data_IF_497013555783
#
_entry.id   IF_497013555783
#
_cell.length_a   1.000
_cell.length_b   1.000
_cell.length_c   1.000
_cell.angle_alpha   90.00
_cell.angle_beta   90.00
_cell.angle_gamma   90.00
#
_symmetry.space_group_name_H-M   'P 1'
#
loop_
_entity.id
_entity.type
_entity.pdbx_description
1 polymer ?
#
# COMPACT_ATOMS: atom_id res chain seq x y z
N UNK A 1 -21.12 -24.20 3.00
CA UNK A 1 -20.16 -22.90 2.87
C UNK A 1 -20.42 -22.14 2.97
N UNK A 2 -20.42 -20.16 2.83
CA UNK A 2 -21.03 -19.13 2.70
C UNK A 2 -19.80 -18.91 1.97
N UNK A 3 -20.61 -18.68 0.59
CA UNK A 3 -20.04 -17.48 -0.58
C UNK A 3 -19.21 -16.83 0.00
N UNK A 4 -18.24 -16.31 -0.97
CA UNK A 4 -17.48 -15.29 -0.79
C UNK A 4 -18.28 -14.63 -1.92
N UNK A 5 -18.67 -13.28 -1.33
CA UNK A 5 -18.62 -11.90 -1.79
C UNK A 5 -18.09 -10.70 -2.11
N UNK A 6 -18.12 -11.08 -3.73
CA UNK A 6 -17.56 -9.94 -4.51
C UNK A 6 -17.85 -8.93 -5.57
N UNK A 7 -17.54 -7.51 -5.21
CA UNK A 7 -18.32 -6.58 -5.62
C UNK A 7 -17.28 -6.42 -7.09
N UNK A 8 -18.22 -6.03 -7.98
CA UNK A 8 -17.07 -5.57 -9.49
C UNK A 8 -17.74 -4.06 -9.93
N UNK A 9 -16.61 -3.35 -10.06
CA UNK A 9 -17.00 -1.90 -10.12
C UNK A 9 -16.38 -1.60 -11.27
N UNK A 10 -16.73 -1.38 -12.50
CA UNK A 10 -16.40 -0.82 -13.51
C UNK A 10 -17.77 -0.50 -14.86
N UNK A 11 -17.13 0.71 -15.03
CA UNK A 11 -18.23 1.69 -16.25
C UNK A 11 -18.49 0.81 -17.48
N UNK A 12 -17.97 0.08 -18.00
CA UNK A 12 -18.13 -1.04 -19.18
C UNK A 12 -19.37 -1.91 -19.07
N UNK A 13 -20.91 -2.03 -19.16
CA UNK A 13 -21.28 -3.48 -18.68
C UNK A 13 -21.22 -4.55 -19.56
N UNK A 14 -20.37 -5.10 -20.76
CA UNK A 14 -19.68 -6.03 -20.98
C UNK A 14 -18.74 -6.61 -20.66
N UNK A 15 -17.73 -5.91 -19.92
CA UNK A 15 -16.94 -6.26 -18.88
C UNK A 15 -17.30 -6.73 -17.42
N UNK A 16 -18.29 -5.60 -17.03
CA UNK A 16 -18.93 -6.40 -15.66
C UNK A 16 -19.78 -7.64 -15.57
N UNK A 17 -20.57 -7.52 -17.08
CA UNK A 17 -21.04 -8.86 -17.25
C UNK A 17 -20.53 -10.06 -17.05
N UNK A 18 -19.23 -10.14 -18.41
CA UNK A 18 -18.16 -10.83 -18.66
C UNK A 18 -17.35 -11.67 -17.32
N UNK A 19 -16.70 -10.57 -16.29
CA UNK A 19 -16.13 -10.98 -15.11
C UNK A 19 -17.21 -11.43 -13.87
N UNK A 20 -18.45 -10.94 -14.17
CA UNK A 20 -19.69 -11.57 -12.97
C UNK A 20 -19.48 -12.95 -13.39
N UNK A 21 -19.88 -13.64 -14.83
CA UNK A 21 -20.28 -14.38 -15.29
C UNK A 21 -19.36 -15.65 -14.70
N UNK A 22 -18.05 -15.36 -14.85
CA UNK A 22 -16.66 -16.15 -14.58
C UNK A 22 -16.76 -16.14 -13.31
N UNK A 23 -16.13 -15.44 -12.43
CA UNK A 23 -16.72 -15.21 -10.88
C UNK A 23 -17.70 -16.13 -10.28
N UNK A 24 -18.59 -16.49 -10.89
CA UNK A 24 -20.05 -17.00 -10.58
C UNK A 24 -19.98 -18.25 -10.93
N UNK A 25 -19.09 -18.57 -11.82
CA UNK A 25 -18.75 -19.90 -12.78
C UNK A 25 -17.80 -20.62 -11.63
N UNK A 26 -16.97 -19.85 -10.90
CA UNK A 26 -16.14 -20.15 -9.86
C UNK A 26 -16.63 -20.32 -8.66
N UNK A 27 -17.73 -20.22 -8.44
CA UNK A 27 -18.26 -20.27 -6.97
C UNK A 27 -18.81 -18.94 -5.89
N UNK A 28 -18.27 -17.88 -6.44
CA UNK A 28 -18.51 -16.89 -5.86
C UNK A 28 -19.86 -16.07 -6.03
N UNK A 29 -20.52 -15.39 -4.96
CA UNK A 29 -21.32 -14.57 -4.87
C UNK A 29 -20.87 -13.10 -5.50
N UNK A 30 -21.79 -12.82 -6.54
CA UNK A 30 -20.89 -11.19 -7.67
C UNK A 30 -22.12 -10.20 -6.92
N UNK A 31 -21.87 -9.07 -7.02
CA UNK A 31 -22.38 -7.94 -6.91
C UNK A 31 -21.59 -6.81 -7.70
N UNK A 32 -22.81 -6.04 -8.78
CA UNK A 32 -22.03 -5.27 -9.64
C UNK A 32 -22.14 -3.80 -9.87
N UNK A 33 -21.56 -2.85 -9.89
CA UNK A 33 -21.78 -1.14 -10.13
C UNK A 33 -21.07 -0.94 -11.51
N UNK A 34 -21.97 -0.57 -11.96
CA UNK A 34 -21.66 0.84 -13.15
C UNK A 34 -21.15 1.83 -13.17
N UNK A 35 -21.08 2.34 -12.00
CA UNK A 35 -19.99 3.33 -11.48
C UNK A 35 -19.54 3.49 -10.20
N UNK A 36 -18.80 4.60 -9.98
CA UNK A 36 -17.92 4.62 -8.72
C UNK A 36 -18.89 5.31 -7.41
N UNK A 37 -20.00 5.78 -7.30
CA UNK A 37 -20.78 6.37 -6.50
C UNK A 37 -21.79 4.73 -6.03
N UNK A 38 -22.35 3.92 -7.22
CA UNK A 38 -23.25 3.08 -7.11
C UNK A 38 -22.16 2.17 -6.48
N UNK A 39 -21.02 2.11 -6.57
CA UNK A 39 -19.89 1.21 -5.45
C UNK A 39 -19.66 1.26 -4.67
N UNK A 40 -19.64 2.61 -4.04
CA UNK A 40 -19.59 2.76 -3.05
C UNK A 40 -21.00 2.74 -1.96
N UNK A 41 -21.71 2.54 -2.28
CA UNK A 41 -23.12 2.22 -1.53
C UNK A 41 -23.10 0.72 -1.44
N UNK A 42 -23.04 0.10 -2.36
CA UNK A 42 -22.89 -0.99 -2.38
C UNK A 42 -21.92 -1.73 -1.13
N UNK A 43 -20.67 -1.40 -1.45
CA UNK A 43 -19.76 -1.78 -0.75
C UNK A 43 -20.29 -1.47 1.09
N UNK A 44 -20.81 -0.20 1.13
CA UNK A 44 -21.05 -0.13 2.45
C UNK A 44 -22.06 -0.99 2.97
N UNK A 45 -22.71 -0.91 2.12
CA UNK A 45 -24.84 -2.19 2.47
C UNK A 45 -24.28 -3.64 2.18
N UNK A 46 -23.30 -4.27 1.16
CA UNK A 46 -23.48 -5.57 1.03
C UNK A 46 -22.21 -6.12 1.75
N UNK A 47 -21.10 -5.61 2.03
CA UNK A 47 -20.23 -5.97 3.23
C UNK A 47 -19.44 -6.61 2.43
N UNK A 48 -18.40 -6.36 1.08
CA UNK A 48 -18.01 -7.26 0.40
C UNK A 48 -16.73 -8.39 0.81
N UNK A 49 -16.48 -9.25 0.12
CA UNK A 49 -14.93 -9.98 1.08
C UNK A 49 -13.95 -9.51 0.25
N UNK A 50 -13.92 -8.62 -1.37
CA UNK A 50 -13.39 -8.08 -2.21
C UNK A 50 -13.94 -7.43 -3.47
N UNK A 51 -13.34 -6.19 -3.17
CA UNK A 51 -13.77 -5.27 -4.46
C UNK A 51 -12.59 -5.63 -5.83
N UNK A 52 -13.36 -5.68 -6.73
CA UNK A 52 -12.41 -5.59 -7.87
C UNK A 52 -13.11 -4.00 -8.81
N UNK A 53 -12.06 -3.07 -9.24
CA UNK A 53 -12.12 -1.79 -9.62
C UNK A 53 -11.74 -1.37 -10.57
N UNK A 54 -12.08 -1.06 -11.20
CA UNK A 54 -11.42 -0.69 -12.75
C UNK A 54 -11.23 0.93 -12.44
N UNK A 55 -9.84 1.46 -12.75
CA UNK A 55 -9.67 2.42 -12.50
C UNK A 55 -9.87 3.76 -13.21
N UNK A 56 -10.29 3.43 -14.78
CA UNK A 56 -10.42 4.44 -15.70
C UNK A 56 -12.08 4.34 -16.06
N UNK A 57 -12.47 5.07 -15.00
CA UNK A 57 -14.07 5.38 -15.03
C UNK A 57 -14.02 7.03 -15.20
N UNK A 58 -15.17 7.53 -15.48
CA UNK A 58 -15.66 8.87 -15.45
C UNK A 58 -15.78 8.99 -13.92
N UNK A 59 -15.88 10.78 -13.87
CA UNK A 59 -16.08 11.22 -11.97
C UNK A 59 -15.35 11.04 -11.59
N UNK A 60 -13.77 11.14 -11.53
CA UNK A 60 -12.97 10.86 -10.53
C UNK A 60 -12.27 9.84 -10.47
N UNK A 61 -12.58 8.69 -11.36
CA UNK A 61 -12.01 6.98 -11.87
C UNK A 61 -11.76 6.22 -10.38
N UNK A 62 -11.26 5.12 -10.61
CA UNK A 62 -11.05 4.17 -9.06
C UNK A 62 -10.33 4.63 -8.45
N UNK A 63 -9.31 5.55 -8.63
CA UNK A 63 -8.73 6.51 -7.27
C UNK A 63 -9.40 7.12 -6.23
N UNK A 64 -10.35 7.40 -6.95
CA UNK A 64 -11.11 8.46 -5.95
C UNK A 64 -12.48 7.24 -5.02
N UNK A 65 -12.58 6.42 -5.73
CA UNK A 65 -13.71 5.69 -5.00
C UNK A 65 -12.44 4.33 -4.12
N UNK A 66 -11.43 4.18 -4.75
CA UNK A 66 -10.47 3.44 -3.41
C UNK A 66 -9.94 4.26 -2.41
N UNK A 67 -9.84 5.41 -2.81
CA UNK A 67 -9.47 6.70 -1.29
C UNK A 67 -10.86 6.44 -0.10
N UNK A 68 -12.47 6.78 -1.22
CA UNK A 68 -13.29 6.82 -0.44
C UNK A 68 -13.39 5.28 0.62
N UNK A 69 -13.07 4.13 0.06
CA UNK A 69 -13.42 2.96 0.20
C UNK A 69 -12.31 2.92 1.70
N UNK A 70 -11.02 3.46 1.56
CA UNK A 70 -9.83 3.42 2.51
C UNK A 70 -10.25 4.77 3.91
N UNK A 71 -11.22 5.41 3.38
CA UNK A 71 -11.59 6.54 4.39
C UNK A 71 -12.84 5.79 5.33
N UNK A 72 -13.36 4.90 4.90
CA UNK A 72 -14.68 4.35 5.70
C UNK A 72 -14.11 3.32 6.52
N UNK A 73 -15.12 3.13 7.60
CA UNK A 73 -14.79 2.00 9.00
C UNK A 73 -15.07 0.31 8.66
N UNK A 74 -16.02 1.03 7.40
CA UNK A 74 -16.96 -0.23 7.37
C UNK A 74 -16.30 -0.86 6.00
N UNK A 75 -15.40 -0.72 4.88
CA UNK A 75 -15.18 -0.53 3.49
C UNK A 75 -12.68 -0.56 4.12
N UNK A 76 -12.48 -0.19 4.29
CA UNK A 76 -11.27 0.11 4.71
C UNK A 76 -10.20 -1.11 4.72
N UNK A 77 -10.76 -2.25 5.42
CA UNK A 77 -9.88 -3.24 5.75
C UNK A 77 -10.74 -4.27 4.40
N UNK A 78 -11.57 -4.12 3.14
CA UNK A 78 -11.77 -4.62 2.45
C UNK A 78 -10.47 -4.90 1.03
N UNK A 79 -10.14 -5.78 0.99
CA UNK A 79 -8.75 -6.32 -0.41
C UNK A 79 -9.52 -5.75 -1.61
N UNK A 80 -8.82 -4.81 -2.69
CA UNK A 80 -9.38 -4.23 -3.68
C UNK A 80 -8.22 -4.94 -4.54
N UNK A 81 -8.82 -5.24 -6.00
CA UNK A 81 -8.07 -5.90 -6.87
C UNK A 81 -8.49 -4.27 -8.00
N UNK A 82 -7.35 -3.82 -8.50
CA UNK A 82 -7.11 -3.23 -9.08
C UNK A 82 -7.52 -3.41 -10.51
N UNK A 83 -8.50 -3.44 -11.75
CA UNK A 83 -8.30 -3.52 -13.00
C UNK A 83 -7.40 -2.35 -13.95
N UNK A 84 -6.41 -2.58 -14.98
CA UNK A 84 -6.02 -1.22 -15.44
C UNK A 84 -5.73 -1.50 -16.41
N UNK A 85 -5.74 -0.43 -17.57
CA UNK A 85 -5.77 -0.56 -18.63
C UNK A 85 -4.59 0.38 -18.98
N UNK A 86 -3.95 0.93 -18.15
CA UNK A 86 -2.91 1.92 -18.11
C UNK A 86 -1.65 1.71 -17.77
N UNK A 87 -0.76 2.02 -18.47
CA UNK A 87 0.43 1.29 -19.11
C UNK A 87 1.72 1.89 -18.06
N UNK A 88 1.41 2.90 -17.94
CA UNK A 88 2.21 4.30 -17.37
C UNK A 88 3.20 3.93 -16.28
N UNK A 89 4.35 3.85 -16.07
CA UNK A 89 5.10 3.83 -14.72
C UNK A 89 4.59 4.91 -13.61
N UNK A 90 3.89 5.90 -14.50
CA UNK A 90 3.42 7.46 -13.12
C UNK A 90 2.10 6.56 -13.03
N UNK A 91 0.70 6.26 -13.45
CA UNK A 91 -0.13 5.45 -13.25
C UNK A 91 -0.23 4.45 -11.82
N UNK A 92 0.61 3.55 -11.79
CA UNK A 92 1.53 2.39 -11.68
C UNK A 92 1.99 2.65 -9.82
N UNK A 93 2.72 3.88 -9.87
CA UNK A 93 3.32 4.38 -9.02
C UNK A 93 2.24 5.11 -8.34
N UNK A 94 1.25 5.69 -8.99
CA UNK A 94 0.58 6.11 -8.31
C UNK A 94 -0.47 5.33 -7.60
N UNK A 95 -0.72 4.16 -7.83
CA UNK A 95 -1.20 3.28 -7.29
C UNK A 95 -1.00 2.55 -5.94
N UNK A 96 0.21 2.28 -6.03
CA UNK A 96 1.57 1.77 -5.07
C UNK A 96 1.74 2.93 -4.02
N UNK A 97 1.76 3.97 -4.00
CA UNK A 97 0.99 4.94 -3.12
C UNK A 97 -0.03 5.54 -2.46
N UNK A 98 -0.86 4.73 -3.20
CA UNK A 98 -2.10 4.60 -2.85
C UNK A 98 -2.42 3.19 -1.33
N UNK A 99 -1.60 2.42 -1.61
CA UNK A 99 -1.65 1.46 -1.31
C UNK A 99 -1.91 0.02 -2.16
N UNK A 100 -2.17 0.37 -3.10
CA UNK A 100 -3.08 -0.93 -3.77
C UNK A 100 -2.05 -2.11 -4.04
N UNK A 101 -2.54 -3.08 -3.73
CA UNK A 101 -1.22 -4.32 -3.06
C UNK A 101 -1.69 -5.09 -4.67
N UNK A 102 -2.79 -5.32 -4.97
CA UNK A 102 -3.24 -6.46 -6.25
C UNK A 102 -3.67 -5.53 -7.55
N UNK A 103 -3.48 -5.82 -8.67
CA UNK A 103 -3.76 -5.17 -9.81
C UNK A 103 -3.43 -6.38 -10.95
N UNK A 104 -4.64 -5.97 -11.96
CA UNK A 104 -4.68 -7.24 -12.85
C UNK A 104 -4.97 -6.30 -14.17
N UNK A 105 -3.71 -6.09 -15.48
CA UNK A 105 -3.77 -5.60 -16.41
C UNK A 105 -4.49 -6.28 -17.43
N UNK A 106 -5.01 -4.94 -18.21
CA UNK A 106 -6.05 -4.88 -18.92
C UNK A 106 -5.63 -4.84 -20.60
N UNK A 107 -5.45 -6.13 -21.55
CA UNK A 107 -6.01 -7.26 -21.67
C UNK A 107 -5.77 -8.41 -20.34
N UNK A 108 -6.70 -8.69 -19.55
CA UNK A 108 -6.33 -10.17 -19.27
C UNK A 108 -7.11 -11.36 -19.62
N UNK A 109 -5.66 -12.40 -19.12
CA UNK A 109 -6.48 -13.72 -19.49
C UNK A 109 -7.51 -14.13 -18.20
N UNK A 110 -9.10 -14.97 -18.24
CA UNK A 110 -9.84 -14.93 -16.96
C UNK A 110 -8.65 -15.47 -15.97
N UNK A 111 -7.76 -16.90 -16.19
CA UNK A 111 -7.24 -17.64 -15.37
C UNK A 111 -6.48 -16.73 -14.31
N UNK A 112 -5.79 -15.62 -14.69
CA UNK A 112 -4.90 -14.79 -14.11
C UNK A 112 -6.20 -13.74 -13.06
N UNK A 113 -6.94 -13.35 -13.81
CA UNK A 113 -8.07 -12.57 -12.55
C UNK A 113 -8.41 -13.27 -11.47
N UNK A 114 -8.85 -14.67 -11.76
CA UNK A 114 -9.39 -15.63 -11.26
C UNK A 114 -8.49 -16.23 -9.72
N UNK A 115 -7.13 -16.23 -10.42
CA UNK A 115 -5.57 -16.73 -9.71
C UNK A 115 -5.47 -15.87 -8.54
N UNK A 116 -5.98 -14.24 -9.44
CA UNK A 116 -5.95 -12.93 -8.28
C UNK A 116 -6.36 -13.22 -7.33
N UNK A 117 -7.93 -13.24 -7.71
CA UNK A 117 -8.83 -13.58 -6.75
C UNK A 117 -8.71 -14.57 -5.50
N UNK A 118 -8.70 -15.68 -5.90
CA UNK A 118 -8.23 -16.75 -5.11
C UNK A 118 -7.12 -16.73 -4.28
N UNK A 119 -5.67 -15.79 -4.35
CA UNK A 119 -5.12 -15.44 -3.60
C UNK A 119 -5.00 -14.69 -2.56
N UNK A 120 -5.91 -13.45 -3.12
CA UNK A 120 -6.24 -12.42 -2.20
C UNK A 120 -6.95 -12.73 -1.01
N UNK A 121 -8.23 -13.64 -1.05
CA UNK A 121 -9.14 -13.62 -0.45
C UNK A 121 -8.38 -15.14 0.46
N UNK A 122 -7.49 -16.01 -0.17
CA UNK A 122 -7.17 -16.59 1.08
C UNK A 122 -5.82 -16.29 2.09
N UNK A 123 -5.38 -15.12 1.36
CA UNK A 123 -4.49 -13.94 2.41
C UNK A 123 -5.23 -13.59 3.33
N UNK A 124 -6.28 -13.50 2.99
CA UNK A 124 -7.57 -12.39 4.31
C UNK A 124 -8.45 -13.54 4.87
N UNK A 125 -8.43 -14.61 4.55
CA UNK A 125 -9.23 -15.88 5.22
C UNK A 125 -7.64 -15.83 6.43
N UNK A 126 -6.59 -15.83 5.79
CA UNK A 126 -5.47 -15.95 6.60
C UNK A 126 -4.57 -15.09 6.56
N UNK A 127 -5.42 -13.69 7.21
CA UNK A 127 -4.16 -12.32 7.15
C UNK A 127 -3.47 -13.23 7.70
N UNK A 128 -1.94 -12.82 7.39
CA UNK A 128 -0.32 -13.10 7.46
C UNK A 128 -0.76 -13.46 9.09
N UNK A 129 -0.40 -14.06 10.07
CA UNK A 129 -0.38 -14.22 11.35
C UNK A 129 -0.44 -13.00 12.27
N UNK A 130 -0.66 -11.49 12.46
CA UNK A 130 -0.83 -10.66 13.30
C UNK A 130 -1.18 -11.06 14.35
N UNK A 131 -1.34 -12.36 14.81
CA UNK A 131 -0.97 -13.31 16.46
C UNK A 131 0.26 -13.64 16.46
N UNK A 132 1.56 -12.48 16.20
CA UNK A 132 2.85 -12.86 16.43
C UNK A 132 4.05 -11.75 16.64
N UNK A 133 3.50 -10.89 15.89
CA UNK A 133 4.19 -9.40 16.30
C UNK A 133 3.49 -8.50 15.24
N UNK A 134 2.91 -7.02 16.14
CA UNK A 134 2.61 -6.16 15.91
C UNK A 134 4.23 -5.89 14.55
N UNK A 135 3.43 -5.70 13.09
CA UNK A 135 4.55 -4.96 12.53
C UNK A 135 5.56 -3.56 13.14
N UNK A 136 6.51 -3.78 12.89
CA UNK A 136 7.73 -2.66 13.59
C UNK A 136 7.84 -1.72 13.04
N UNK A 137 7.39 -0.09 12.96
CA UNK A 137 8.53 0.69 12.17
C UNK A 137 9.18 1.79 12.94
N UNK A 138 10.45 1.83 12.81
CA UNK A 138 11.27 2.89 13.30
C UNK A 138 11.29 3.55 12.14
N UNK A 139 10.67 5.21 12.61
CA UNK A 139 10.98 6.23 12.24
C UNK A 139 11.44 7.34 12.38
N UNK A 140 12.63 7.95 12.32
CA UNK A 140 13.83 8.28 12.47
C UNK A 140 13.61 9.69 11.64
N UNK A 141 13.72 10.77 12.46
CA UNK A 141 12.93 12.33 12.21
C UNK A 141 12.91 13.41 13.20
N UNK A 142 12.51 14.41 12.66
CA UNK A 142 11.34 15.77 13.32
C UNK A 142 10.30 15.93 12.89
N UNK A 143 9.53 16.44 13.60
CA UNK A 143 8.08 17.39 13.19
C UNK A 143 8.64 18.24 11.86
N UNK A 144 7.38 18.36 11.35
CA UNK A 144 5.79 18.21 11.60
C UNK A 144 5.38 16.67 10.45
N UNK A 145 6.26 16.14 10.11
CA UNK A 145 5.63 15.28 9.25
C UNK A 145 5.27 13.91 10.20
N UNK A 146 5.83 13.56 11.24
CA UNK A 146 5.39 12.47 12.05
C UNK A 146 3.96 12.41 12.84
N UNK A 147 3.15 13.49 12.70
CA UNK A 147 2.06 13.10 13.11
C UNK A 147 1.37 12.30 12.11
N UNK A 148 1.65 12.42 10.61
CA UNK A 148 1.69 11.04 9.58
C UNK A 148 1.77 9.56 10.19
N UNK A 149 2.19 9.45 10.60
CA UNK A 149 2.76 8.11 11.31
C UNK A 149 2.00 8.07 12.84
N UNK A 150 1.56 8.98 13.64
CA UNK A 150 0.80 8.70 14.50
C UNK A 150 -0.44 7.52 13.85
N UNK A 151 -0.95 7.91 12.87
CA UNK A 151 -2.65 7.26 12.26
C UNK A 151 -2.51 5.70 11.70
N UNK A 152 -0.47 5.82 11.77
CA UNK A 152 -0.75 3.98 11.57
C UNK A 152 -0.42 3.06 12.40
N UNK A 153 -0.73 3.76 13.92
CA UNK A 153 -0.82 2.76 15.55
C UNK A 153 -2.06 2.52 15.00
N UNK A 154 -3.02 3.71 15.26
CA UNK A 154 -4.52 2.86 14.97
C UNK A 154 -4.73 1.74 13.73
N UNK A 155 -3.76 1.44 12.73
CA UNK A 155 -4.23 0.85 11.83
C UNK A 155 -3.43 -0.42 12.35
N UNK A 156 -2.55 -0.51 13.50
CA UNK A 156 -2.04 -2.01 13.98
C UNK A 156 -0.95 -1.87 14.10
N UNK A 157 0.05 -1.10 13.52
CA UNK A 157 1.56 -0.98 13.86
C UNK A 157 2.34 -0.82 14.68
N UNK A 158 3.16 -1.34 15.57
CA UNK A 158 4.01 -0.32 16.59
C UNK A 158 4.96 0.25 15.78
N UNK A 159 5.16 1.55 15.90
CA UNK A 159 5.48 2.72 15.71
C UNK A 159 6.14 3.86 16.86
N UNK A 160 7.63 3.44 16.64
CA UNK A 160 8.55 3.95 17.40
C UNK A 160 9.46 5.12 16.88
N UNK A 161 9.22 6.52 17.37
CA UNK A 161 9.60 7.83 17.06
C UNK A 161 11.21 8.38 17.50
N UNK A 162 12.13 8.10 16.73
CA UNK A 162 13.03 9.06 17.18
C UNK A 162 13.81 10.21 17.08
N UNK A 163 14.46 11.08 17.29
CA UNK A 163 14.43 12.03 16.69
C UNK A 163 15.98 12.09 16.44
N UNK A 164 17.27 11.28 16.19
CA UNK A 164 18.33 11.66 15.51
C UNK A 164 18.73 10.06 15.38
N UNK A 165 19.59 10.01 14.50
CA UNK A 165 20.20 8.56 13.63
C UNK A 165 20.46 8.02 14.35
N UNK A 166 21.56 8.45 15.66
CA UNK A 166 21.89 7.51 16.54
C UNK A 166 21.44 6.98 17.95
N UNK A 167 20.08 7.57 18.03
CA UNK A 167 19.00 7.35 18.68
C UNK A 167 18.34 6.24 17.91
N UNK A 168 18.10 5.99 16.87
CA UNK A 168 17.51 5.16 15.66
C UNK A 168 18.46 4.30 15.50
N UNK A 169 19.67 4.45 15.81
CA UNK A 169 20.63 2.96 15.59
C UNK A 169 20.56 1.98 16.73
N UNK A 170 20.32 2.74 18.20
CA UNK A 170 20.50 2.01 18.81
C UNK A 170 19.26 1.20 19.70
N UNK A 171 18.27 2.22 19.05
CA UNK A 171 16.87 1.46 18.59
C UNK A 171 16.47 0.44 18.21
N UNK A 172 17.09 0.44 16.68
CA UNK A 172 17.31 -0.89 15.93
C UNK A 172 17.57 -2.27 16.64
N UNK A 173 18.85 -1.72 16.90
CA UNK A 173 19.28 -3.03 17.32
C UNK A 173 18.40 -3.90 18.62
N UNK A 174 18.07 -2.88 19.49
CA UNK A 174 17.20 -3.47 20.51
C UNK A 174 15.88 -4.29 19.91
N UNK A 175 15.01 -3.23 18.95
CA UNK A 175 14.10 -3.66 18.92
C UNK A 175 13.48 -4.63 17.18
N UNK A 176 14.80 -4.39 16.63
CA UNK A 176 14.88 -4.95 15.51
C UNK A 176 13.24 -4.82 14.72
N UNK A 177 13.59 -3.38 14.23
CA UNK A 177 12.21 -3.05 13.16
C UNK A 177 12.03 -4.05 12.06
N UNK A 178 10.56 -3.74 11.53
CA UNK A 178 10.25 -4.34 10.03
C UNK A 178 10.58 -3.67 8.94
N UNK A 179 10.52 -2.59 9.33
CA UNK A 179 10.79 -1.43 8.65
C UNK A 179 11.32 0.05 9.30
N UNK A 180 12.46 0.82 8.31
CA UNK A 180 13.12 1.76 9.10
C UNK A 180 12.80 2.74 8.04
N UNK A 181 11.71 3.94 8.74
CA UNK A 181 11.92 5.75 7.94
C UNK A 181 13.16 6.69 8.27
N UNK A 182 13.08 6.97 7.32
CA UNK A 182 14.20 8.15 7.92
C UNK A 182 14.02 9.29 6.94
N UNK A 183 14.50 10.29 7.32
CA UNK A 183 13.87 12.03 6.95
C UNK A 183 15.01 12.09 6.77
N UNK A 184 15.53 12.99 5.24
CA UNK A 184 16.33 13.49 4.19
C UNK A 184 16.77 14.27 4.82
N UNK A 185 15.84 15.16 5.28
CA UNK A 185 16.52 16.07 6.06
C UNK A 185 17.90 16.09 6.88
N UNK A 186 17.80 14.86 7.99
CA UNK A 186 18.30 14.48 9.00
C UNK A 186 19.89 13.71 8.16
N UNK A 187 19.27 13.26 7.49
CA UNK A 187 20.65 12.36 6.49
C UNK A 187 21.55 13.51 5.80
N UNK A 188 20.62 14.44 5.35
CA UNK A 188 21.79 15.33 4.73
C UNK A 188 22.27 16.05 5.62
N UNK A 189 21.97 16.62 6.71
CA UNK A 189 22.47 17.86 8.31
C UNK A 189 23.62 17.06 8.52
N UNK A 190 23.54 15.36 8.76
CA UNK A 190 24.83 14.40 8.64
C UNK A 190 25.57 14.13 7.71
N UNK A 191 26.13 14.93 6.21
CA UNK A 191 26.58 14.73 5.32
C UNK A 191 26.75 13.16 4.56
N UNK A 192 25.13 12.70 5.09
CA UNK A 192 25.17 11.24 4.39
C UNK A 192 25.20 9.99 5.04
N UNK A 193 26.49 10.39 6.23
CA UNK A 193 27.57 9.71 7.12
C UNK A 193 26.45 8.67 7.80
N UNK A 194 25.50 9.22 8.56
CA UNK A 194 24.22 8.52 9.49
C UNK A 194 23.41 7.57 8.41
N UNK A 195 23.18 7.80 7.10
CA UNK A 195 22.66 6.79 6.46
C UNK A 195 23.60 6.09 6.23
N UNK A 196 24.66 6.02 5.84
CA UNK A 196 25.86 4.75 5.41
C UNK A 196 26.21 3.45 6.94
N UNK A 197 25.92 4.47 8.05
CA UNK A 197 25.96 3.72 9.17
C UNK A 197 25.04 2.85 9.17
N UNK A 198 23.73 3.46 9.16
CA UNK A 198 22.03 2.27 9.13
C UNK A 198 22.69 1.50 8.38
N UNK A 199 22.76 1.93 7.09
CA UNK A 199 22.45 0.97 6.18
C UNK A 199 23.85 -0.32 6.36
N UNK A 200 24.94 -0.46 6.49
CA UNK A 200 26.06 -1.38 7.27
C UNK A 200 25.50 -2.01 8.37
N UNK A 201 25.01 -1.21 9.52
CA UNK A 201 24.26 -2.16 10.73
C UNK A 201 22.90 -3.27 10.09
N UNK A 202 22.25 -2.47 9.16
CA UNK A 202 20.68 -3.10 8.66
C UNK A 202 20.96 -3.92 7.93
N UNK A 203 21.43 -3.96 6.64
CA UNK A 203 22.06 -4.61 5.51
C UNK A 203 22.10 -5.70 5.58
N UNK A 204 22.79 -6.40 6.54
CA UNK A 204 22.81 -7.77 7.26
C UNK A 204 21.44 -8.98 7.27
N UNK A 205 20.64 -7.68 8.28
CA UNK A 205 19.11 -8.16 8.81
C UNK A 205 17.81 -8.10 7.48
N UNK A 206 18.39 -7.44 6.67
CA UNK A 206 17.42 -7.66 5.34
C UNK A 206 16.54 -5.97 6.06
N UNK A 207 16.62 -5.84 6.74
CA UNK A 207 15.36 -4.69 7.48
C UNK A 207 15.37 -3.72 5.91
N UNK A 208 14.28 -3.63 5.16
CA UNK A 208 14.22 -2.34 4.42
C UNK A 208 13.77 -0.72 4.98
N UNK A 209 15.21 -0.06 4.20
CA UNK A 209 15.35 1.63 4.85
C UNK A 209 14.49 2.47 3.58
N UNK A 210 13.88 3.77 4.26
CA UNK A 210 13.28 4.30 3.45
C UNK A 210 13.51 5.64 3.85
N UNK A 211 13.70 6.35 2.86
CA UNK A 211 13.82 7.79 2.83
C UNK A 211 13.13 9.21 2.35
N UNK A 212 12.85 9.81 3.32
CA UNK A 212 11.79 10.83 3.02
C UNK A 212 12.48 11.81 2.11
N UNK A 213 12.01 12.63 0.94
CA UNK A 213 12.88 13.70 0.40
C UNK A 213 11.37 14.46 -0.54
N UNK A 214 12.27 15.74 -0.70
CA UNK A 214 11.58 16.22 -1.25
C UNK A 214 12.13 16.07 -2.69
N UNK A 215 10.93 16.67 -3.90
CA UNK A 215 11.06 16.07 -5.19
C UNK A 215 12.56 17.36 -5.85
N UNK A 216 12.78 18.87 -4.87
CA UNK A 216 14.17 19.45 -5.46
C UNK A 216 15.31 18.26 -4.82
N UNK A 217 15.10 17.92 -3.63
CA UNK A 217 16.79 16.85 -3.16
C UNK A 217 16.54 15.56 -3.95
N UNK A 218 15.67 15.17 -4.57
CA UNK A 218 15.35 13.40 -5.37
C UNK A 218 17.00 13.04 -6.05
N UNK A 219 17.42 13.97 -6.79
CA UNK A 219 18.51 14.23 -7.58
C UNK A 219 19.92 14.15 -6.78
N UNK A 220 19.78 14.82 -5.75
CA UNK A 220 21.23 14.88 -4.93
C UNK A 220 21.27 13.84 -4.55
N UNK A 221 20.03 13.03 -3.40
CA UNK A 221 19.76 12.00 -2.93
C UNK A 221 20.62 10.73 -4.06
N UNK A 222 20.06 10.66 -4.78
CA UNK A 222 20.59 9.62 -6.07
C UNK A 222 21.80 9.61 -6.58
N UNK A 223 22.41 11.28 -6.65
CA UNK A 223 23.62 11.02 -6.76
C UNK A 223 24.89 10.78 -5.86
N UNK A 224 24.39 11.02 -4.38
CA UNK A 224 25.15 10.64 -3.21
C UNK A 224 24.88 9.79 -2.47
N UNK A 225 23.92 8.60 -2.82
CA UNK A 225 23.33 7.53 -2.19
C UNK A 225 23.49 6.06 -2.77
N UNK A 226 24.75 5.47 -3.43
CA UNK A 226 24.51 4.62 -4.07
C UNK A 226 23.91 3.34 -3.81
N UNK A 227 23.10 3.06 -4.76
CA UNK A 227 21.59 2.05 -4.78
C UNK A 227 20.58 2.30 -4.03
N UNK A 228 20.02 3.87 -3.68
CA UNK A 228 18.99 4.58 -3.49
C UNK A 228 17.83 4.16 -4.35
N UNK A 229 16.82 3.57 -3.72
CA UNK A 229 16.19 2.78 -4.22
C UNK A 229 14.57 2.78 -3.47
N UNK A 230 14.45 3.37 -3.08
CA UNK A 230 13.21 3.26 -1.47
C UNK A 230 13.52 4.15 -0.40
N UNK A 231 12.24 5.64 -1.46
CA UNK A 231 11.99 6.58 -1.01
C UNK A 231 10.91 7.24 -1.12
N UNK A 232 9.99 8.43 -0.08
CA UNK A 232 8.67 8.42 -0.04
C UNK A 232 9.08 10.24 -0.46
N UNK A 233 8.33 10.70 -1.07
CA UNK A 233 8.31 12.05 -1.92
C UNK A 233 7.47 13.06 -0.77
N UNK A 234 8.24 14.44 -0.03
CA UNK A 234 7.38 15.00 0.49
C UNK A 234 6.76 15.91 -0.57
N UNK A 235 5.43 16.63 0.32
CA UNK A 235 4.72 16.55 1.55
C UNK A 235 3.92 15.01 1.34
N UNK A 236 3.90 14.25 2.41
CA UNK A 236 3.26 12.84 1.91
C UNK A 236 1.91 13.01 3.37
N UNK A 237 1.05 11.92 3.35
CA UNK A 237 -0.10 12.25 4.13
C UNK A 237 -0.20 10.14 4.48
N UNK A 238 -0.92 9.94 5.37
CA UNK A 238 -0.57 8.33 6.44
C UNK A 238 -0.78 7.31 4.88
N UNK A 239 -2.08 7.76 4.10
CA UNK A 239 -2.38 7.13 2.62
C UNK A 239 -0.78 6.60 1.82
N UNK A 240 -0.12 7.66 1.74
CA UNK A 240 0.99 7.42 1.08
C UNK A 240 2.29 6.90 1.81
N UNK A 241 2.07 7.00 3.29
CA UNK A 241 3.23 6.19 3.71
C UNK A 241 2.59 5.00 3.94
N UNK A 242 1.60 4.42 3.91
CA UNK A 242 0.91 2.70 4.00
C UNK A 242 1.21 1.55 2.98
N UNK A 243 1.06 3.13 1.53
CA UNK A 243 1.68 2.26 0.52
C UNK A 243 3.04 1.78 0.35
N UNK A 244 4.48 2.75 0.74
CA UNK A 244 5.38 2.51 0.83
C UNK A 244 5.65 1.35 1.75
N UNK A 245 5.14 1.36 3.17
CA UNK A 245 5.90 0.54 4.06
C UNK A 245 5.04 -1.08 3.86
N UNK A 246 3.78 -1.04 2.64
CA UNK A 246 3.47 -1.93 2.03
C UNK A 246 4.35 -2.69 0.99
N UNK A 247 5.10 -1.79 0.50
CA UNK A 247 6.02 -2.62 -0.99
C UNK A 247 7.35 -2.45 -0.16
N UNK A 248 7.66 -2.18 1.00
CA UNK A 248 8.80 -2.38 1.44
C UNK A 248 8.73 -3.62 2.61
N UNK A 249 7.57 -3.81 2.94
CA UNK A 249 7.54 -5.21 3.47
C UNK A 249 7.11 -6.66 2.93
N UNK A 250 7.05 -6.37 1.76
CA UNK A 250 6.68 -7.19 0.40
C UNK A 250 7.75 -7.93 -0.15
N UNK A 251 9.05 -6.71 -0.36
CA UNK A 251 10.24 -7.07 -0.63
C UNK A 251 11.57 -8.21 0.16
N UNK A 252 10.29 -8.44 1.50
CA UNK A 252 11.70 -9.55 2.16
C UNK A 252 10.70 -10.83 2.01
#
# INVERSE_FOLDING_TARGET
>A
MVKKKILVIDDMPNIVTMVKARLEASGYEVITALDGQQGLTYANAEKPDLIILDIVMPAGGGYSVYTRLRMSPKTRSVPVIFLTAKDKPEDVARAYKLGVEYFVKKPYKPEMLLGTVKKVLESSEHPPETRGSQKRILVIGKEPEMAEFVKLVEMGYEVTIVSSIKEGSDEAKTDKPDVIFLDGTLVKANNYDGFYQLKLEFVSNKTPMMISVTRGELEEFQKKIEGFSSYCLKPFNYIDLLGYIRVALQKN
#
